data_IF_827967504363
#
_entry.id   IF_827967504363
#
_cell.length_a   1.000
_cell.length_b   1.000
_cell.length_c   1.000
_cell.angle_alpha   90.00
_cell.angle_beta   90.00
_cell.angle_gamma   90.00
#
_symmetry.space_group_name_H-M   'P 1'
#
loop_
_entity.id
_entity.type
_entity.pdbx_description
1 polymer ?
#
# COMPACT_ATOMS: atom_id res chain seq x y z
N UNK A 1 -28.77 2.28 23.28
CA UNK A 1 -27.83 3.12 22.01
C UNK A 1 -26.79 2.68 21.28
N UNK A 2 -27.10 2.08 20.28
CA UNK A 2 -25.50 2.04 19.52
C UNK A 2 -24.86 3.05 18.70
N UNK A 3 -23.98 3.79 18.85
CA UNK A 3 -23.55 4.97 18.79
C UNK A 3 -23.02 4.59 17.14
N UNK A 4 -24.09 5.00 16.06
CA UNK A 4 -24.05 5.08 14.30
C UNK A 4 -22.60 6.14 14.13
N UNK A 5 -21.61 5.43 14.40
CA UNK A 5 -20.32 5.95 14.10
C UNK A 5 -20.21 5.77 12.30
N UNK A 6 -20.91 7.30 12.66
CA UNK A 6 -20.86 8.01 10.66
C UNK A 6 -19.96 8.22 10.22
N UNK A 7 -19.05 7.21 9.97
CA UNK A 7 -18.11 7.67 8.89
C UNK A 7 -18.05 8.78 7.69
N UNK A 8 -17.97 10.25 7.99
CA UNK A 8 -18.03 10.73 7.01
C UNK A 8 -17.59 10.47 5.30
N UNK A 9 -18.09 10.85 4.53
CA UNK A 9 -17.47 10.60 2.89
C UNK A 9 -15.95 10.33 2.92
N UNK A 10 -15.96 8.81 2.19
CA UNK A 10 -14.76 8.24 2.01
C UNK A 10 -13.54 8.24 2.79
N UNK A 11 -13.05 7.47 3.57
CA UNK A 11 -12.50 7.00 4.18
C UNK A 11 -11.21 6.98 3.89
N UNK A 12 -11.32 7.02 2.40
CA UNK A 12 -10.13 7.08 1.45
C UNK A 12 -9.05 8.49 1.77
N UNK A 13 -9.97 9.61 1.60
CA UNK A 13 -9.64 10.60 1.65
C UNK A 13 -8.47 10.62 2.84
N UNK A 14 -8.55 10.34 3.85
CA UNK A 14 -7.88 10.00 4.79
C UNK A 14 -6.49 9.95 4.71
N UNK A 15 -6.29 9.09 4.14
CA UNK A 15 -4.89 8.85 3.28
C UNK A 15 -4.21 9.90 2.32
N UNK A 16 -5.43 10.46 1.45
CA UNK A 16 -5.03 11.36 0.57
C UNK A 16 -4.45 12.94 0.82
N UNK A 17 -4.89 13.08 2.08
CA UNK A 17 -4.67 14.16 2.97
C UNK A 17 -3.20 14.41 3.10
N UNK A 18 -2.58 15.66 2.85
CA UNK A 18 -1.14 15.87 2.61
C UNK A 18 -0.96 16.72 3.83
N UNK A 19 0.04 16.73 4.68
CA UNK A 19 0.76 17.22 5.83
C UNK A 19 1.64 18.57 5.50
N UNK A 20 1.41 19.54 6.05
CA UNK A 20 3.00 20.45 6.70
C UNK A 20 3.90 20.09 7.14
N UNK A 21 4.91 20.18 6.60
CA UNK A 21 6.16 20.06 7.66
C UNK A 21 5.96 20.31 8.91
N UNK A 22 5.26 20.93 9.42
CA UNK A 22 5.03 20.68 10.83
C UNK A 22 4.50 20.37 11.68
N UNK A 23 3.83 20.00 10.92
CA UNK A 23 2.34 18.57 11.84
C UNK A 23 2.95 17.17 11.74
N UNK A 24 4.08 16.98 10.26
CA UNK A 24 4.80 15.70 10.33
C UNK A 24 6.11 15.49 11.60
N UNK A 25 6.85 16.76 11.55
CA UNK A 25 7.90 17.14 13.06
C UNK A 25 6.23 16.74 14.51
N UNK A 26 5.54 17.38 14.73
CA UNK A 26 4.94 17.02 15.64
C UNK A 26 4.39 15.49 15.72
N UNK A 27 4.22 14.91 15.02
CA UNK A 27 4.13 13.25 14.90
C UNK A 27 5.04 12.56 15.23
N UNK A 28 6.47 13.28 14.80
CA UNK A 28 7.60 12.43 15.26
C UNK A 28 7.81 12.40 16.71
N UNK A 29 7.06 14.06 16.87
CA UNK A 29 7.80 14.50 18.48
C UNK A 29 6.77 13.20 19.43
N UNK A 30 5.61 13.19 18.98
CA UNK A 30 4.76 12.26 20.00
C UNK A 30 4.18 11.07 19.91
N UNK A 31 5.14 10.17 19.10
CA UNK A 31 5.02 9.17 18.43
C UNK A 31 6.80 8.21 18.43
N UNK A 32 8.16 9.37 17.80
CA UNK A 32 9.26 8.98 18.05
C UNK A 32 10.31 8.04 19.22
N UNK A 33 9.61 8.39 20.16
CA UNK A 33 10.40 7.89 21.46
C UNK A 33 9.45 6.47 21.72
N UNK A 34 8.97 5.83 21.19
CA UNK A 34 7.67 5.22 21.58
C UNK A 34 7.09 5.57 22.24
N UNK A 35 5.46 5.17 21.60
CA UNK A 35 4.61 5.03 22.76
C UNK A 35 3.82 3.90 23.20
N UNK A 36 2.89 3.81 24.16
CA UNK A 36 2.01 2.65 24.86
C UNK A 36 0.76 3.07 23.59
N UNK A 37 0.23 1.85 23.45
CA UNK A 37 -1.12 1.28 23.13
C UNK A 37 -2.45 2.35 22.96
N UNK A 38 -2.28 3.65 24.73
CA UNK A 38 -2.87 4.27 24.81
C UNK A 38 -2.90 5.81 24.61
N UNK A 39 -2.01 6.14 23.34
CA UNK A 39 -1.66 6.89 23.13
C UNK A 39 -2.46 7.17 21.57
N UNK A 40 -2.76 5.80 20.80
CA UNK A 40 -3.04 5.50 20.15
C UNK A 40 -4.80 6.03 20.14
N UNK A 41 -5.42 5.82 21.21
CA UNK A 41 -6.59 5.95 21.61
C UNK A 41 -6.92 7.17 21.45
N UNK A 42 -6.12 8.35 21.60
CA UNK A 42 -6.64 9.85 21.10
C UNK A 42 -6.83 10.28 19.79
N UNK A 43 -6.26 9.23 18.92
CA UNK A 43 -5.69 9.50 17.82
C UNK A 43 -7.13 10.34 16.93
N UNK A 44 -7.50 10.93 16.17
CA UNK A 44 -8.86 11.04 15.03
C UNK A 44 -8.49 10.12 13.47
N UNK A 45 -9.20 9.93 12.86
CA UNK A 45 -8.87 8.99 12.11
C UNK A 45 -8.27 9.49 10.66
N UNK A 46 -7.84 10.97 10.79
CA UNK A 46 -7.28 11.28 10.04
C UNK A 46 -5.64 11.32 10.50
N UNK A 47 -5.09 11.61 11.38
CA UNK A 47 -4.06 12.30 11.96
C UNK A 47 -3.54 10.39 12.60
N UNK A 48 -4.27 9.24 12.41
CA UNK A 48 -3.78 8.08 12.88
C UNK A 48 -3.79 7.40 10.69
N UNK A 49 -4.58 7.92 10.01
CA UNK A 49 -3.96 7.72 8.47
C UNK A 49 -2.40 8.36 8.19
N UNK A 50 -2.31 9.17 8.59
CA UNK A 50 -1.29 9.92 8.89
C UNK A 50 0.32 9.65 9.38
N UNK A 51 -0.07 8.88 10.23
CA UNK A 51 1.08 8.34 11.37
C UNK A 51 1.23 7.04 10.75
N UNK A 52 0.30 6.29 9.89
CA UNK A 52 0.64 4.89 9.50
C UNK A 52 0.95 5.62 8.25
N UNK A 53 1.44 6.17 7.74
CA UNK A 53 2.02 6.81 6.00
C UNK A 53 3.05 7.25 6.45
N UNK A 54 3.67 8.07 7.66
CA UNK A 54 4.98 8.31 7.56
C UNK A 54 5.63 7.30 8.34
N UNK A 55 4.86 6.20 9.19
CA UNK A 55 5.38 5.25 9.47
C UNK A 55 5.90 3.85 8.20
N UNK A 56 5.53 3.79 7.65
CA UNK A 56 5.70 3.05 6.05
C UNK A 56 6.64 3.91 5.65
N UNK A 57 6.79 5.04 5.57
CA UNK A 57 7.44 5.74 4.77
C UNK A 57 9.07 5.98 5.17
N UNK A 58 9.05 5.79 6.77
CA UNK A 58 10.54 5.82 7.32
C UNK A 58 10.75 4.32 8.37
N UNK A 59 10.13 3.45 7.68
CA UNK A 59 10.90 1.93 7.46
C UNK A 59 12.31 1.73 7.08
N UNK A 60 13.41 1.25 7.71
CA UNK A 60 14.75 1.52 7.14
C UNK A 60 14.52 0.70 5.42
N UNK A 61 13.85 -0.41 5.58
CA UNK A 61 13.46 -0.99 4.42
C UNK A 61 11.90 -1.02 3.89
N UNK A 62 11.64 -1.04 2.79
CA UNK A 62 10.34 -0.99 2.87
C UNK A 62 9.86 -2.43 3.03
N UNK A 63 8.18 -2.17 2.98
CA UNK A 63 7.51 -3.18 3.54
C UNK A 63 7.45 -4.50 2.70
N UNK A 64 7.66 -4.26 0.86
CA UNK A 64 7.73 -5.16 -0.04
C UNK A 64 9.50 -4.89 -0.05
N UNK A 65 10.08 -5.61 0.58
CA UNK A 65 11.58 -5.84 0.45
C UNK A 65 12.20 -5.29 -1.15
N UNK A 66 13.19 -4.30 -0.66
CA UNK A 66 13.62 -3.46 -1.98
C UNK A 66 14.60 -4.43 -2.64
N UNK A 67 14.46 -5.81 -2.11
CA UNK A 67 15.74 -6.61 -3.17
C UNK A 67 15.03 -7.44 -3.87
N UNK A 68 13.81 -6.95 -4.05
CA UNK A 68 12.95 -7.60 -5.33
C UNK A 68 12.33 -6.58 -6.08
N UNK A 69 12.36 -5.57 -6.15
CA UNK A 69 11.66 -4.28 -6.47
C UNK A 69 11.98 -4.76 -8.48
N UNK A 70 13.25 -5.06 -8.97
CA UNK A 70 12.82 -5.76 -9.99
C UNK A 70 11.88 -6.82 -10.28
N UNK A 71 11.81 -7.79 -9.63
CA UNK A 71 10.75 -8.91 -9.85
C UNK A 71 9.41 -8.15 -9.36
N UNK A 72 8.86 -7.54 -8.34
CA UNK A 72 8.03 -6.54 -8.26
C UNK A 72 7.34 -6.18 -9.92
N UNK A 73 8.32 -5.60 -9.91
CA UNK A 73 7.95 -4.66 -11.23
C UNK A 73 7.96 -5.52 -12.69
N UNK A 74 8.82 -5.89 -12.68
CA UNK A 74 8.43 -7.03 -14.26
C UNK A 74 6.94 -8.02 -14.26
N UNK A 75 7.07 -8.37 -13.22
CA UNK A 75 5.38 -9.02 -12.87
C UNK A 75 4.32 -8.56 -13.45
N UNK A 76 4.86 -6.61 -12.62
CA UNK A 76 3.45 -6.09 -13.24
C UNK A 76 3.61 -5.65 -15.14
N UNK A 77 4.52 -6.20 -15.26
CA UNK A 77 4.43 -5.81 -17.03
C UNK A 77 3.95 -7.26 -17.70
N UNK A 78 3.98 -7.75 -17.06
CA UNK A 78 3.89 -9.17 -18.36
C UNK A 78 2.77 -9.08 -19.02
N UNK A 79 2.78 -9.61 -19.96
CA UNK A 79 1.36 -9.45 -20.62
C UNK A 79 -0.05 -9.94 -20.18
N UNK A 80 -1.32 -9.63 -20.42
CA UNK A 80 -2.48 -9.54 -19.70
C UNK A 80 -3.04 -11.50 -20.28
N UNK A 81 -2.29 -11.87 -20.96
CA UNK A 81 -2.68 -13.84 -21.33
C UNK A 81 -2.07 -14.19 -20.20
N UNK A 82 -1.08 -13.66 -19.52
CA UNK A 82 -0.01 -14.12 -18.06
C UNK A 82 -0.69 -13.77 -16.80
N UNK A 83 -2.08 -12.83 -16.85
CA UNK A 83 -2.24 -12.94 -15.60
C UNK A 83 -2.29 -13.79 -14.52
N UNK A 84 -2.98 -14.71 -14.91
CA UNK A 84 -2.48 -16.31 -13.51
C UNK A 84 -1.15 -16.76 -12.95
N UNK A 85 -0.31 -16.86 -14.12
CA UNK A 85 0.89 -16.85 -13.94
C UNK A 85 1.42 -15.34 -13.14
N UNK A 86 1.40 -14.33 -13.64
CA UNK A 86 1.64 -13.25 -12.75
C UNK A 86 1.13 -12.90 -10.75
N UNK A 87 0.09 -13.93 -11.23
CA UNK A 87 -0.77 -13.71 -9.63
C UNK A 87 0.23 -14.86 -8.89
N UNK A 88 0.64 -15.92 -9.19
CA UNK A 88 0.80 -17.26 -8.98
C UNK A 88 2.81 -16.67 -8.22
N UNK A 89 3.59 -16.60 -9.47
CA UNK A 89 4.62 -15.61 -9.12
C UNK A 89 4.40 -14.26 -7.91
N UNK A 90 3.77 -13.19 -8.04
CA UNK A 90 3.38 -12.39 -6.76
C UNK A 90 3.00 -13.03 -5.46
N UNK A 91 2.58 -13.91 -5.45
CA UNK A 91 2.19 -14.93 -4.08
C UNK A 91 3.55 -15.48 -4.01
N UNK A 92 4.19 -16.37 -3.93
CA UNK A 92 5.55 -16.75 -4.28
C UNK A 92 6.44 -15.89 -3.49
N UNK A 93 6.58 -14.22 -4.37
CA UNK A 93 7.18 -13.38 -3.70
C UNK A 93 6.61 -13.22 -2.69
N UNK A 94 5.17 -12.88 -2.50
CA UNK A 94 5.14 -12.50 -0.72
C UNK A 94 5.33 -13.70 0.31
N UNK A 95 5.28 -14.80 -0.49
CA UNK A 95 5.70 -15.72 0.91
C UNK A 95 7.19 -16.05 0.99
N UNK A 96 8.13 -15.41 -0.25
CA UNK A 96 9.72 -15.41 0.67
C UNK A 96 10.18 -14.21 1.34
N UNK A 97 9.02 -13.35 1.32
CA UNK A 97 9.26 -11.82 2.09
C UNK A 97 9.48 -12.39 3.64
N UNK A 98 10.39 -11.77 4.55
CA UNK A 98 10.15 -12.22 6.33
C UNK A 98 9.56 -12.23 6.82
N UNK A 99 9.27 -13.09 7.94
CA UNK A 99 8.18 -13.36 8.63
C UNK A 99 7.50 -11.84 9.13
N UNK A 100 7.97 -10.95 10.08
CA UNK A 100 7.69 -9.69 9.79
C UNK A 100 7.28 -8.58 9.41
N UNK A 101 8.01 -8.91 8.13
CA UNK A 101 7.23 -8.14 6.69
C UNK A 101 5.65 -8.69 6.46
N UNK A 102 5.93 -10.31 6.10
CA UNK A 102 4.24 -11.19 5.62
C UNK A 102 3.04 -10.70 6.85
N UNK A 103 3.55 -10.71 8.00
CA UNK A 103 2.35 -10.79 9.34
C UNK A 103 1.98 -9.17 9.24
N UNK A 104 2.99 -8.02 9.05
CA UNK A 104 2.51 -6.26 8.75
C UNK A 104 1.99 -6.26 7.77
N UNK A 105 2.25 -6.82 6.52
CA UNK A 105 1.62 -6.85 5.10
C UNK A 105 -0.21 -7.44 5.15
N UNK A 106 -0.08 -8.65 5.84
CA UNK A 106 -1.71 -9.34 6.01
C UNK A 106 -2.90 -8.30 6.91
N UNK A 107 -2.13 -7.98 8.45
CA UNK A 107 -2.92 -7.21 8.72
C UNK A 107 -3.20 -5.56 8.12
N UNK A 108 -1.90 -5.21 7.27
CA UNK A 108 -2.46 -3.62 6.43
C UNK A 108 -3.37 -4.23 5.60
N UNK A 109 -3.44 -5.32 4.72
CA UNK A 109 -4.18 -5.34 3.93
C UNK A 109 -5.65 -6.03 4.24
N UNK A 110 -5.67 -6.44 5.38
CA UNK A 110 -6.85 -6.55 5.83
C UNK A 110 -7.58 -5.81 6.25
N UNK A 111 -6.78 -4.78 6.92
CA UNK A 111 -7.76 -3.13 6.86
C UNK A 111 -8.12 -2.29 5.97
N UNK A 112 -7.32 -2.32 4.51
CA UNK A 112 -7.63 -2.24 3.70
C UNK A 112 -8.70 -2.34 3.02
N UNK A 113 -8.90 -3.74 3.41
CA UNK A 113 -10.01 -4.84 3.13
C UNK A 113 -11.26 -4.36 3.36
N UNK A 114 -10.91 -4.06 4.60
CA UNK A 114 -12.34 -3.75 5.74
C UNK A 114 -12.62 -2.38 5.23
N UNK A 115 -11.96 -1.84 5.00
CA UNK A 115 -12.17 0.00 4.42
C UNK A 115 -12.66 0.24 2.99
N UNK A 116 -12.47 -0.68 2.31
CA UNK A 116 -13.18 -0.77 0.99
C UNK A 116 -14.74 -1.49 1.33
N UNK A 117 -14.85 -2.17 2.08
CA UNK A 117 -16.66 -2.71 2.12
C UNK A 117 -16.99 -1.53 2.70
N UNK A 118 -16.19 -0.95 3.48
CA UNK A 118 -17.32 -0.05 4.48
C UNK A 118 -17.68 1.45 3.63
N UNK A 119 -17.00 1.65 2.52
CA UNK A 119 -16.96 2.89 1.76
C UNK A 119 -18.75 2.41 0.12
N UNK A 120 -19.89 3.44 0.68
CA UNK A 120 -20.81 3.26 0.35
C UNK A 120 -20.84 3.08 -1.29
N UNK A 121 -19.94 3.80 -1.79
CA UNK A 121 -19.75 3.99 -3.43
C UNK A 121 -18.03 3.39 -3.71
N UNK A 122 -17.20 2.24 -3.17
CA UNK A 122 -15.91 2.14 -3.40
C UNK A 122 -16.56 1.81 -5.20
N UNK A 123 -15.78 2.26 -6.21
CA UNK A 123 -15.45 1.66 -7.17
C UNK A 123 -13.89 2.21 -7.77
N UNK A 124 -13.67 1.40 -8.95
CA UNK A 124 -12.32 1.27 -9.47
C UNK A 124 -11.54 2.66 -9.62
N UNK A 125 -11.97 4.19 -8.94
CA UNK A 125 -11.08 4.73 -8.66
C UNK A 125 -11.04 5.35 -7.46
N UNK A 126 -11.44 4.38 -6.48
CA UNK A 126 -11.28 4.52 -5.12
C UNK A 126 -9.79 3.91 -5.09
N UNK A 127 -9.92 2.41 -5.68
CA UNK A 127 -8.90 1.51 -5.66
C UNK A 127 -7.04 2.11 -6.58
N UNK A 128 -7.75 3.04 -7.87
CA UNK A 128 -6.67 3.48 -7.91
C UNK A 128 -6.13 4.86 -7.26
N UNK A 129 -7.00 5.44 -6.48
CA UNK A 129 -6.23 6.75 -5.72
C UNK A 129 -5.83 5.68 -4.45
N UNK A 130 -6.26 4.38 -4.12
CA UNK A 130 -5.22 3.84 -3.01
C UNK A 130 -4.07 3.61 -3.43
N UNK A 131 -3.56 2.76 -4.54
CA UNK A 131 -2.87 2.36 -4.87
C UNK A 131 -1.52 3.47 -5.57
N UNK A 132 -2.16 4.79 -5.73
CA UNK A 132 -1.31 5.77 -5.87
C UNK A 132 -0.79 6.47 -4.92
N UNK A 133 -1.14 6.13 -3.88
CA UNK A 133 -0.71 6.80 -2.33
C UNK A 133 0.13 5.29 -1.64
N UNK A 134 -0.31 4.13 -1.75
CA UNK A 134 0.45 2.88 -1.59
C UNK A 134 1.21 2.52 -1.73
N UNK A 135 1.45 2.91 -3.61
CA UNK A 135 2.78 1.92 -4.16
C UNK A 135 3.95 2.34 -4.00
N UNK A 136 3.92 3.73 -3.46
CA UNK A 136 5.37 4.15 -3.53
C UNK A 136 5.83 4.17 -1.98
N UNK A 137 4.67 3.74 -0.92
CA UNK A 137 4.77 3.75 0.78
C UNK A 137 5.18 2.17 0.85
N UNK A 138 4.47 0.98 -0.20
CA UNK A 138 5.22 -0.34 -0.17
C UNK A 138 5.90 -0.68 -0.44
N UNK A 139 6.64 -0.27 -1.63
CA UNK A 139 7.95 -0.66 -2.71
C UNK A 139 8.14 0.43 -3.04
N UNK A 140 9.98 1.18 -2.47
CA UNK A 140 10.33 2.02 -3.09
C UNK A 140 12.08 1.43 -3.81
N UNK A 141 12.17 2.64 -4.75
CA UNK A 141 13.25 1.82 -5.75
C UNK A 141 14.52 1.85 -4.56
N UNK A 142 15.41 1.15 -5.01
CA UNK A 142 17.08 1.39 -4.12
C UNK A 142 17.71 2.65 -4.66
N UNK A 143 18.37 3.31 -3.85
CA UNK A 143 18.98 4.38 -4.13
C UNK A 143 19.78 4.31 -5.30
N UNK A 144 20.67 3.22 -5.80
CA UNK A 144 21.22 3.18 -6.74
C UNK A 144 20.44 3.38 -8.06
N UNK A 145 19.23 3.08 -8.34
CA UNK A 145 18.16 2.42 -9.00
C UNK A 145 17.49 4.44 -9.68
N UNK A 146 18.01 5.18 -8.43
CA UNK A 146 17.08 6.41 -8.82
C UNK A 146 18.28 7.25 -9.00
N UNK A 147 19.86 7.33 -8.33
CA UNK A 147 20.70 7.54 -9.39
C UNK A 147 21.02 7.34 -10.98
N UNK A 148 21.10 6.08 -11.22
CA UNK A 148 20.96 5.50 -12.89
C UNK A 148 19.30 6.11 -13.56
N UNK A 149 18.85 6.11 -12.90
CA UNK A 149 17.58 7.28 -13.59
C UNK A 149 17.96 8.69 -14.09
N UNK A 150 18.18 9.55 -12.73
CA UNK A 150 18.99 10.49 -12.85
C UNK A 150 19.88 11.01 -14.22
N UNK A 151 20.80 9.82 -14.00
CA UNK A 151 22.10 10.12 -15.17
C UNK A 151 21.80 9.23 -16.02
N UNK A 152 20.50 8.96 -16.47
CA UNK A 152 20.11 8.36 -17.93
C UNK A 152 20.36 6.81 -18.31
N UNK A 153 21.13 6.49 -17.85
CA UNK A 153 22.18 5.37 -17.88
C UNK A 153 20.99 3.95 -18.50
N UNK A 154 19.40 3.82 -18.19
CA UNK A 154 18.75 3.04 -18.27
C UNK A 154 17.57 3.54 -19.33
N UNK A 155 18.17 2.53 -20.95
CA UNK A 155 17.43 3.12 -21.83
C UNK A 155 16.15 2.84 -21.80
N UNK A 156 15.15 1.94 -20.79
CA UNK A 156 13.65 2.27 -21.04
C UNK A 156 13.34 2.39 -19.23
N UNK A 157 13.12 3.68 -18.88
CA UNK A 157 12.57 3.39 -17.44
C UNK A 157 11.42 2.55 -17.14
N UNK A 158 11.80 1.51 -16.70
CA UNK A 158 10.52 0.29 -16.56
C UNK A 158 9.31 1.11 -15.87
N UNK A 159 8.36 1.91 -16.40
CA UNK A 159 7.46 2.75 -16.22
C UNK A 159 6.33 1.79 -15.62
N UNK A 160 6.28 0.87 -15.03
CA UNK A 160 5.22 -0.22 -14.09
C UNK A 160 5.51 1.01 -12.98
N UNK A 161 3.94 2.09 -13.16
CA UNK A 161 3.69 3.03 -11.94
C UNK A 161 4.14 1.44 -10.40
N UNK A 162 4.54 2.00 -9.67
CA UNK A 162 4.31 1.43 -8.51
C UNK A 162 2.92 1.32 -7.46
N UNK A 163 1.92 2.13 -8.13
CA UNK A 163 0.57 1.62 -7.95
C UNK A 163 -0.19 0.36 -8.79
N UNK A 164 0.16 -0.08 -9.90
CA UNK A 164 0.33 -1.71 -10.09
C UNK A 164 0.46 -2.41 -9.29
N UNK A 165 1.88 -2.60 -8.93
CA UNK A 165 2.48 -3.25 -8.02
C UNK A 165 1.59 -3.31 -6.31
N UNK A 166 1.21 -2.25 -6.18
CA UNK A 166 0.08 -2.38 -5.04
C UNK A 166 -1.36 -2.97 -5.17
N UNK A 167 -1.90 -2.98 -6.57
CA UNK A 167 -2.90 -3.04 -7.01
C UNK A 167 -2.95 -4.96 -6.78
N UNK A 168 -1.77 -5.61 -7.33
CA UNK A 168 -1.64 -6.76 -7.37
C UNK A 168 -1.36 -7.48 -6.68
N UNK A 169 -0.52 -6.52 -5.18
CA UNK A 169 -0.53 -6.91 -4.37
C UNK A 169 -1.77 -7.42 -2.81
N UNK A 170 -2.60 -6.32 -3.18
CA UNK A 170 -4.40 -6.41 -2.74
C UNK A 170 -4.57 -7.17 -3.48
N UNK A 171 -5.07 -7.67 -4.38
CA UNK A 171 -5.84 -8.26 -5.47
C UNK A 171 -5.59 -9.98 -5.43
N UNK A 172 -3.93 -9.96 -5.16
CA UNK A 172 -3.27 -11.56 -5.94
C UNK A 172 -3.21 -12.52 -4.45
N UNK A 173 -2.91 -11.47 -3.11
CA UNK A 173 -2.02 -11.87 -2.18
C UNK A 173 -3.47 -12.81 -1.01
N UNK A 174 -3.20 -13.68 -0.30
CA UNK A 174 -4.02 -14.54 0.13
C UNK A 174 -3.88 -13.68 1.81
N UNK A 175 -4.98 -12.85 2.26
CA UNK A 175 -4.81 -12.20 3.37
C UNK A 175 -5.68 -12.74 4.30
N UNK A 176 -6.57 -13.43 4.06
CA UNK A 176 -7.44 -14.14 5.52
C UNK A 176 -8.96 -13.37 5.56
N UNK A 177 -9.06 -12.53 4.27
CA UNK A 177 -10.41 -11.37 4.04
C UNK A 177 -11.11 -11.81 3.00
N UNK A 178 -12.17 -11.85 2.52
CA UNK A 178 -12.90 -11.84 1.65
C UNK A 178 -12.37 -10.73 0.61
N UNK A 179 -12.01 -10.56 -0.41
CA UNK A 179 -12.21 -9.32 -1.16
C UNK A 179 -13.19 -8.81 -1.92
N UNK A 180 -13.80 -7.67 -2.03
CA UNK A 180 -14.77 -7.21 -2.82
C UNK A 180 -14.61 -7.42 -4.41
N UNK A 181 -15.32 -7.90 -5.19
CA UNK A 181 -15.23 -7.81 -6.77
C UNK A 181 -14.60 -6.93 -7.16
N UNK A 182 -14.78 -5.34 -7.56
CA UNK A 182 -13.95 -4.91 -7.83
C UNK A 182 -12.42 -4.55 -7.86
N UNK A 183 -12.07 -5.28 -6.37
CA UNK A 183 -10.80 -5.70 -5.97
C UNK A 183 -10.17 -6.58 -6.55
N UNK A 184 -10.95 -7.31 -7.28
CA UNK A 184 -10.48 -9.16 -7.77
C UNK A 184 -10.06 -8.79 -9.14
N UNK A 185 -8.98 -8.58 -9.42
CA UNK A 185 -8.05 -8.53 -10.71
C UNK A 185 -7.97 -9.82 -11.47
N UNK A 186 -9.31 -9.99 -12.27
CA UNK A 186 -9.46 -11.14 -12.64
C UNK A 186 -10.08 -10.64 -14.11
N UNK A 187 -9.30 -10.99 -15.36
CA UNK A 187 -9.88 -11.34 -16.79
C UNK A 187 -9.92 -9.83 -17.76
N UNK A 188 -9.21 -9.46 -18.84
CA UNK A 188 -9.27 -8.75 -19.68
C UNK A 188 -10.82 -8.34 -20.16
N UNK A 189 -11.56 -9.31 -19.78
CA UNK A 189 -13.02 -9.06 -20.78
C UNK A 189 -14.29 -8.83 -19.57
N UNK A 190 -13.39 -7.75 -18.56
CA UNK A 190 -15.00 -6.91 -17.73
C UNK A 190 -14.22 -5.25 -17.57
#
# INVERSE_FOLDING_TARGET
ERESLTYPGDLLQFYRFRRTAADVEALRADFGCGVGPAAFNKLDGKLAAQLLKLWLQELPTSLLPCQHYDKFVRLMDLPASQLHQQAVELRRLLSEAPDHHRATLQHLMCHFVQIFRRVRNADRQYFISWSRVFGQLLLRPAWSRVTGMVAGEHSRPCVVPLHDVAKGVLSHGRWGCVLPSFLVLNDPSQ
#
